data_IF_043980849210
#
_entry.id   IF_043980849210
#
_cell.length_a   1.000
_cell.length_b   1.000
_cell.length_c   1.000
_cell.angle_alpha   90.00
_cell.angle_beta   90.00
_cell.angle_gamma   90.00
#
_symmetry.space_group_name_H-M   'P 1'
#
loop_
_entity.id
_entity.type
_entity.pdbx_description
1 polymer ?
#
# COMPACT_ATOMS: atom_id res chain seq x y z
N UNK A 1 -14.82 -11.06 3.51
CA UNK A 1 -15.07 -10.67 2.53
C UNK A 1 -14.48 -11.59 1.51
N UNK A 2 -14.96 -12.29 0.78
CA UNK A 2 -13.83 -13.20 -0.59
C UNK A 2 -13.32 -12.55 -1.37
N UNK A 3 -12.28 -12.16 -1.88
CA UNK A 3 -12.23 -11.18 -2.50
C UNK A 3 -11.84 -11.33 -3.96
N UNK A 4 -12.24 -11.03 -5.29
CA UNK A 4 -12.35 -10.84 -6.57
C UNK A 4 -10.62 -11.19 -7.53
N UNK A 5 -10.20 -12.66 -7.81
CA UNK A 5 -9.12 -12.71 -7.89
C UNK A 5 -9.32 -12.57 -9.51
N UNK A 6 -8.37 -12.23 -10.22
CA UNK A 6 -8.44 -12.27 -11.68
C UNK A 6 -6.71 -12.43 -12.20
N UNK A 7 -6.59 -13.69 -12.40
CA UNK A 7 -5.29 -13.97 -13.40
C UNK A 7 -5.02 -13.47 -14.41
N UNK A 8 -3.43 -13.36 -15.39
CA UNK A 8 -3.17 -12.52 -16.38
C UNK A 8 -2.40 -13.34 -16.92
N UNK A 9 -1.94 -13.64 -18.29
CA UNK A 9 -1.01 -14.50 -19.11
C UNK A 9 -0.03 -13.18 -19.40
N UNK A 10 -0.38 -12.20 -19.55
CA UNK A 10 0.10 -11.11 -20.51
C UNK A 10 0.45 -9.75 -19.38
N UNK A 11 1.82 -9.48 -19.27
CA UNK A 11 1.77 -8.34 -18.34
C UNK A 11 0.99 -7.16 -18.39
N UNK A 12 1.14 -6.66 -19.92
CA UNK A 12 0.66 -5.55 -20.16
C UNK A 12 -0.65 -5.02 -20.36
N UNK A 13 -1.67 -6.40 -20.44
CA UNK A 13 -3.01 -6.15 -19.61
C UNK A 13 -3.39 -6.23 -18.26
N UNK A 14 -2.23 -7.11 -17.55
CA UNK A 14 -2.18 -6.94 -15.96
C UNK A 14 -2.14 -5.40 -15.82
N UNK A 15 -0.94 -5.17 -15.73
CA UNK A 15 -0.80 -3.83 -15.77
C UNK A 15 -1.98 -2.52 -16.28
N UNK A 16 -2.57 -2.65 -17.55
CA UNK A 16 -3.60 -1.94 -17.43
C UNK A 16 -4.61 -1.91 -17.05
N UNK A 17 -5.03 -3.43 -16.37
CA UNK A 17 -5.83 -3.61 -15.73
C UNK A 17 -6.01 -2.60 -14.10
N UNK A 18 -4.50 -2.74 -13.35
CA UNK A 18 -4.64 -2.32 -12.24
C UNK A 18 -4.44 -0.63 -12.72
N UNK A 19 -3.99 -0.33 -13.55
CA UNK A 19 -4.35 1.75 -14.05
C UNK A 19 -5.88 2.00 -14.33
N UNK A 20 -6.10 0.86 -15.30
CA UNK A 20 -7.63 1.70 -15.19
C UNK A 20 -9.11 1.35 -14.09
N UNK A 21 -8.73 0.27 -13.15
CA UNK A 21 -9.63 0.34 -12.06
C UNK A 21 -8.81 1.32 -10.99
N UNK A 22 -7.57 1.95 -11.14
CA UNK A 22 -6.89 3.41 -10.30
C UNK A 22 -7.86 4.47 -10.84
N UNK A 23 -7.41 4.42 -12.02
CA UNK A 23 -8.02 5.72 -12.96
C UNK A 23 -10.06 5.62 -12.32
N UNK A 24 -10.54 4.74 -12.26
CA UNK A 24 -12.13 4.51 -12.08
C UNK A 24 -11.95 4.79 -10.22
N UNK A 25 -11.41 4.22 -9.67
CA UNK A 25 -11.25 4.23 -8.02
C UNK A 25 -11.36 5.79 -8.06
N UNK A 26 -10.19 6.47 -8.43
CA UNK A 26 -9.60 7.96 -8.04
C UNK A 26 -11.39 8.79 -8.76
N UNK A 27 -11.58 8.77 -9.71
CA UNK A 27 -13.02 9.49 -10.35
C UNK A 27 -14.17 9.60 -9.55
N UNK A 28 -14.41 8.28 -8.81
CA UNK A 28 -15.44 7.86 -8.00
C UNK A 28 -15.23 8.01 -6.69
N UNK A 29 -14.26 8.61 -6.31
CA UNK A 29 -13.91 9.10 -4.83
C UNK A 29 -13.96 10.29 -4.84
N UNK A 30 -13.49 11.16 -5.98
CA UNK A 30 -13.73 12.41 -6.23
C UNK A 30 -15.00 12.79 -6.81
N UNK A 31 -15.58 12.37 -7.44
CA UNK A 31 -17.01 12.43 -7.46
C UNK A 31 -17.83 12.13 -6.14
N UNK A 32 -17.94 11.65 -5.21
CA UNK A 32 -18.45 11.15 -3.57
C UNK A 32 -17.73 12.29 -2.66
N UNK A 33 -16.72 12.58 -3.02
CA UNK A 33 -15.97 12.96 -1.47
C UNK A 33 -15.44 14.21 -1.59
N UNK A 34 -15.35 14.96 -3.09
CA UNK A 34 -14.71 15.80 -3.51
C UNK A 34 -12.74 15.93 -3.64
N UNK A 35 -12.46 14.73 -2.61
CA UNK A 35 -10.81 14.37 -2.75
C UNK A 35 -10.80 12.19 -2.99
N UNK A 36 -9.63 12.21 -3.01
CA UNK A 36 -9.49 10.80 -2.61
C UNK A 36 -8.00 10.37 -2.02
N UNK A 37 -7.99 9.82 -1.19
CA UNK A 37 -7.10 9.04 -0.55
C UNK A 37 -6.26 8.33 -0.75
N UNK A 38 -4.97 7.78 -1.43
CA UNK A 38 -4.39 6.59 -1.73
C UNK A 38 -2.84 6.49 -0.99
N UNK A 39 -3.68 4.61 -0.60
CA UNK A 39 -2.35 3.97 0.31
C UNK A 39 -1.04 3.40 -0.71
N UNK A 40 -0.24 4.09 -0.55
CA UNK A 40 0.72 3.55 -1.36
C UNK A 40 2.05 2.25 -1.27
N UNK A 41 2.02 1.49 -1.66
CA UNK A 41 2.73 0.33 -1.32
C UNK A 41 4.06 0.52 -1.92
N UNK A 42 5.01 -0.29 -1.88
CA UNK A 42 6.76 -0.15 -2.64
C UNK A 42 6.60 -1.61 -3.22
N UNK A 43 7.83 -1.65 -3.82
CA UNK A 43 8.13 -2.52 -4.88
C UNK A 43 7.93 -2.47 -6.34
N UNK A 44 8.93 -3.47 -6.99
CA UNK A 44 8.55 -2.85 -8.40
C UNK A 44 7.38 -3.13 -9.69
N UNK A 45 6.34 -3.70 -8.72
CA UNK A 45 5.32 -3.91 -9.23
C UNK A 45 4.00 -2.64 -9.49
N UNK A 46 4.53 -2.06 -8.22
CA UNK A 46 3.21 -0.83 -7.85
C UNK A 46 4.20 0.64 -8.30
N UNK A 47 5.54 0.26 -8.46
CA UNK A 47 6.41 1.45 -8.83
C UNK A 47 6.27 1.92 -10.46
N UNK A 48 5.48 0.46 -11.77
CA UNK A 48 5.46 0.27 -12.91
C UNK A 48 3.81 0.96 -12.98
N UNK A 49 3.29 0.56 -12.06
CA UNK A 49 1.58 1.10 -11.83
C UNK A 49 1.90 3.16 -11.77
N UNK A 50 3.26 3.50 -11.00
CA UNK A 50 2.75 4.87 -10.42
C UNK A 50 3.50 5.47 -11.71
N UNK A 51 4.92 4.85 -12.44
CA UNK A 51 5.25 5.03 -13.55
C UNK A 51 3.70 5.59 -14.93
N UNK A 52 2.95 4.97 -14.94
CA UNK A 52 2.16 4.73 -15.90
C UNK A 52 0.83 6.41 -15.15
N UNK A 53 1.03 6.05 -14.01
CA UNK A 53 -0.26 7.09 -13.33
C UNK A 53 0.62 8.57 -13.67
N UNK A 54 1.78 8.57 -13.38
CA UNK A 54 2.38 9.88 -13.45
C UNK A 54 2.12 10.83 -15.01
N UNK A 55 1.90 9.89 -16.09
CA UNK A 55 1.54 10.24 -17.69
C UNK A 55 0.28 10.86 -17.91
N UNK A 56 -0.73 10.57 -16.65
CA UNK A 56 -2.33 10.76 -16.61
C UNK A 56 -1.95 12.03 -16.25
N UNK A 57 -3.32 13.10 -16.52
CA UNK A 57 -3.63 14.74 -16.37
C UNK A 57 -4.81 13.76 -14.94
N UNK A 58 -4.42 14.02 -13.99
CA UNK A 58 -5.29 13.56 -12.93
C UNK A 58 -5.35 15.17 -12.39
N UNK A 59 -6.40 14.99 -11.05
CA UNK A 59 -6.41 16.50 -10.47
C UNK A 59 -5.84 16.55 -9.77
N UNK A 60 -4.51 16.23 -9.43
CA UNK A 60 -3.69 15.98 -8.06
C UNK A 60 -3.23 16.86 -6.99
N UNK A 61 -4.50 18.21 -6.99
CA UNK A 61 -4.81 18.36 -5.67
C UNK A 61 -5.73 18.29 -5.10
N UNK A 62 -6.61 16.98 -5.81
CA UNK A 62 -7.57 17.15 -5.13
C UNK A 62 -7.43 15.25 -4.52
N UNK A 63 -5.89 14.79 -4.75
CA UNK A 63 -5.52 13.68 -4.26
C UNK A 63 -4.76 13.25 -3.09
N UNK A 64 -4.83 12.58 -2.26
CA UNK A 64 -3.57 12.48 -1.18
C UNK A 64 -3.17 11.18 -1.29
N UNK A 65 -1.71 11.43 -0.90
CA UNK A 65 -1.05 10.21 -1.35
C UNK A 65 0.16 9.40 0.24
N UNK A 66 -0.07 8.53 0.53
CA UNK A 66 -0.14 7.89 1.55
C UNK A 66 1.02 6.79 1.53
N UNK A 67 2.31 7.05 1.85
CA UNK A 67 3.03 5.42 1.99
C UNK A 67 2.69 4.41 3.46
N UNK A 68 2.18 3.20 2.46
CA UNK A 68 2.07 2.37 3.54
C UNK A 68 2.98 1.80 4.68
N UNK A 69 3.91 1.90 4.41
CA UNK A 69 5.31 1.23 4.99
C UNK A 69 6.91 1.94 4.51
N UNK A 70 7.56 2.16 5.42
CA UNK A 70 9.21 2.70 4.87
C UNK A 70 10.07 1.54 5.65
N UNK A 71 11.13 1.71 4.98
CA UNK A 71 12.47 0.87 5.50
C UNK A 71 12.89 2.20 6.29
N UNK A 72 13.50 1.93 7.70
CA UNK A 72 14.46 2.95 8.29
C UNK A 72 15.49 3.22 7.80
N UNK A 73 15.73 3.68 6.46
CA UNK A 73 17.28 4.22 5.99
C UNK A 73 16.92 5.58 5.14
N UNK A 74 18.03 5.81 5.00
CA UNK A 74 18.04 7.59 4.56
C UNK A 74 17.33 7.66 3.10
N UNK A 75 16.82 8.55 2.78
CA UNK A 75 15.75 9.12 2.22
C UNK A 75 15.59 8.64 0.82
N UNK A 76 17.80 8.77 0.53
CA UNK A 76 17.97 8.96 -0.71
C UNK A 76 18.11 7.19 -0.86
N UNK A 77 18.30 6.44 -0.05
CA UNK A 77 18.65 5.13 0.05
C UNK A 77 17.95 4.47 -1.18
N UNK A 78 18.71 3.28 -1.87
CA UNK A 78 17.99 2.66 -3.26
C UNK A 78 16.80 1.74 -2.47
N UNK A 79 17.03 1.17 -0.96
CA UNK A 79 16.08 0.99 -0.44
C UNK A 79 14.52 1.33 0.08
N UNK A 80 14.33 2.55 0.01
CA UNK A 80 13.33 3.83 0.36
C UNK A 80 12.21 3.63 -0.98
N UNK A 81 10.93 3.09 -0.25
CA UNK A 81 9.66 2.99 -0.62
C UNK A 81 9.68 4.60 -1.08
N UNK A 82 9.68 5.63 -0.30
CA UNK A 82 9.46 6.99 -0.90
C UNK A 82 10.38 7.77 -1.76
N UNK A 83 11.44 7.20 -1.55
CA UNK A 83 12.57 7.28 -3.05
C UNK A 83 12.38 6.90 -3.79
N UNK A 84 11.47 5.41 -4.22
CA UNK A 84 10.55 4.99 -5.16
C UNK A 84 9.86 5.33 -6.13
N UNK A 85 8.79 5.90 -4.95
CA UNK A 85 7.88 6.74 -5.21
C UNK A 85 8.03 8.02 -5.95
N UNK A 86 8.63 8.59 -5.12
CA UNK A 86 9.40 10.06 -5.85
C UNK A 86 9.77 9.94 -7.11
N UNK A 87 10.64 9.27 -7.46
CA UNK A 87 11.45 8.88 -8.90
C UNK A 87 9.82 7.93 -9.97
N UNK A 88 9.60 7.51 -9.59
CA UNK A 88 8.51 7.17 -10.82
C UNK A 88 6.87 7.64 -10.98
N UNK A 89 6.88 8.61 -9.69
CA UNK A 89 5.83 9.61 -9.81
C UNK A 89 5.99 10.92 -9.62
N UNK A 90 6.10 11.63 -8.07
CA UNK A 90 5.85 12.41 -7.51
C UNK A 90 6.83 13.44 -8.27
N UNK A 91 8.17 13.21 -9.55
CA UNK A 91 8.70 14.09 -9.77
C UNK A 91 8.15 14.51 -11.14
N UNK A 92 7.44 13.85 -11.28
CA UNK A 92 6.47 14.07 -13.04
C UNK A 92 5.45 14.71 -12.96
N UNK A 93 4.71 15.25 -11.32
CA UNK A 93 3.44 15.45 -11.50
C UNK A 93 3.28 16.63 -10.75
N UNK A 94 2.67 17.45 -10.70
CA UNK A 94 2.23 18.85 -9.74
C UNK A 94 1.34 18.67 -8.70
N UNK A 95 1.49 18.02 -7.85
CA UNK A 95 0.85 17.64 -6.35
C UNK A 95 0.91 18.77 -5.50
N UNK A 96 0.53 18.98 -4.55
CA UNK A 96 0.82 19.88 -3.68
C UNK A 96 1.78 19.00 -2.44
N UNK A 97 2.55 19.77 -1.80
CA UNK A 97 3.48 19.00 -0.93
C UNK A 97 2.55 18.69 0.66
N UNK A 98 1.27 19.24 1.14
CA UNK A 98 0.39 19.00 2.06
C UNK A 98 -0.26 17.63 1.33
N UNK A 99 -0.51 17.15 -0.19
CA UNK A 99 -1.37 16.00 -0.29
C UNK A 99 -0.64 14.76 -0.17
N UNK A 100 1.15 15.02 0.15
CA UNK A 100 2.06 13.75 0.05
C UNK A 100 2.09 13.31 1.81
N UNK A 101 1.40 12.03 2.55
CA UNK A 101 1.81 11.66 3.36
C UNK A 101 2.98 10.71 3.98
N UNK A 102 4.16 10.83 4.12
CA UNK A 102 5.09 10.05 4.02
C UNK A 102 5.80 9.74 5.94
N UNK A 103 5.90 8.56 6.23
CA UNK A 103 7.01 8.71 6.94
C UNK A 103 8.20 9.49 6.75
N UNK A 104 8.53 10.06 8.22
CA UNK A 104 9.89 10.49 8.15
C UNK A 104 11.25 9.97 8.93
N UNK A 105 12.05 9.29 7.92
CA UNK A 105 13.30 8.41 8.39
C UNK A 105 14.14 9.07 8.36
N UNK A 106 14.05 10.64 9.05
CA UNK A 106 15.32 11.27 9.97
C UNK A 106 15.13 11.64 11.22
N UNK A 107 13.47 11.49 11.62
CA UNK A 107 13.35 10.99 13.36
C UNK A 107 13.69 9.76 13.50
N UNK A 108 13.82 9.32 14.66
CA UNK A 108 13.69 7.96 15.44
C UNK A 108 12.44 7.30 15.24
N UNK A 109 12.43 6.09 14.92
CA UNK A 109 11.34 4.82 14.31
C UNK A 109 10.35 5.36 14.82
N UNK A 110 10.16 5.28 16.54
CA UNK A 110 8.91 5.51 17.30
C UNK A 110 8.41 7.12 17.21
N UNK A 111 8.83 7.82 16.82
CA UNK A 111 8.57 9.71 17.23
C UNK A 111 8.01 9.44 15.44
N UNK A 112 8.48 9.12 14.22
CA UNK A 112 8.19 8.56 12.71
C UNK A 112 6.61 7.77 12.76
N UNK A 113 6.63 6.85 13.73
CA UNK A 113 5.11 6.12 13.87
C UNK A 113 4.11 6.91 14.45
N UNK A 114 4.13 7.74 15.46
CA UNK A 114 3.90 8.49 15.97
C UNK A 114 3.12 9.79 15.25
N UNK A 115 4.02 10.35 14.06
CA UNK A 115 3.80 11.47 13.88
C UNK A 115 2.58 11.10 12.93
N UNK A 116 3.09 9.70 11.73
CA UNK A 116 2.25 8.98 11.14
C UNK A 116 0.65 8.97 11.87
N UNK A 117 0.37 8.51 12.91
CA UNK A 117 -0.87 8.04 13.26
C UNK A 117 -1.47 9.42 13.98
N UNK A 118 -0.78 10.38 13.97
CA UNK A 118 -1.18 11.73 14.34
C UNK A 118 -1.88 12.38 13.08
N UNK A 119 -1.38 12.21 11.95
CA UNK A 119 -1.70 12.44 10.54
C UNK A 119 -2.90 11.54 10.05
N UNK A 120 -2.95 10.46 10.41
CA UNK A 120 -3.40 9.20 9.87
C UNK A 120 -5.21 9.88 10.71
N UNK A 121 -4.97 9.78 11.90
CA UNK A 121 -6.12 10.40 12.79
C UNK A 121 -6.66 11.56 13.00
N UNK A 122 -5.61 12.92 12.47
CA UNK A 122 -6.41 14.18 12.08
C UNK A 122 -7.74 13.98 10.24
N UNK A 123 -6.94 12.86 9.50
CA UNK A 123 -7.50 12.19 8.44
C UNK A 123 -8.85 12.26 8.54
N UNK A 124 -8.59 10.47 9.77
CA UNK A 124 -9.97 9.82 10.10
C UNK A 124 -11.36 10.62 10.78
N UNK A 125 -10.93 11.77 11.43
CA UNK A 125 -11.61 13.04 11.93
C UNK A 125 -12.28 14.02 10.73
N UNK A 126 -11.62 13.60 9.61
CA UNK A 126 -11.98 15.26 9.14
C UNK A 126 -13.17 14.03 7.79
N UNK A 127 -12.43 12.91 7.43
CA UNK A 127 -13.51 12.23 6.07
C UNK A 127 -13.30 10.20 6.68
N UNK A 128 -14.09 9.82 6.52
CA UNK A 128 -14.31 8.17 6.92
C UNK A 128 -14.63 7.57 5.39
N UNK A 129 -14.32 7.04 4.41
CA UNK A 129 -12.65 6.25 4.83
C UNK A 129 -11.54 7.26 4.88
N UNK A 130 -10.52 6.38 5.80
CA UNK A 130 -9.61 7.18 5.87
C UNK A 130 -8.47 6.81 4.68
N UNK A 131 -8.67 5.64 3.76
CA UNK A 131 -8.06 5.64 2.49
C UNK A 131 -9.39 4.93 1.81
N UNK A 132 -9.46 6.11 0.27
CA UNK A 132 -10.64 5.57 -0.69
C UNK A 132 -9.91 4.14 -1.37
N UNK A 133 -8.43 4.14 -1.84
CA UNK A 133 -7.73 2.69 -2.33
C UNK A 133 -6.74 2.31 -1.59
N UNK A 134 -6.30 1.59 -1.12
CA UNK A 134 -5.17 0.62 -0.54
C UNK A 134 -4.72 0.39 -2.50
N UNK A 135 -3.48 0.48 -2.72
CA UNK A 135 -2.69 0.15 -3.45
C UNK A 135 -1.68 -0.76 -2.52
N UNK A 136 -2.04 -2.70 -2.92
CA UNK A 136 -1.00 -3.42 -2.31
C UNK A 136 -0.13 -4.06 -2.89
N UNK A 137 1.35 -4.52 -2.29
CA UNK A 137 1.58 -5.69 -2.72
C UNK A 137 1.98 -6.49 -1.67
N UNK A 138 2.20 -8.12 -1.66
CA UNK A 138 2.79 -8.66 -1.12
C UNK A 138 3.93 -9.54 -0.91
N UNK A 139 4.59 -9.61 -0.15
CA UNK A 139 6.07 -10.53 0.29
C UNK A 139 5.81 -11.87 -0.08
N UNK A 140 6.82 -12.98 -0.55
CA UNK A 140 6.91 -13.74 -0.76
C UNK A 140 5.93 -14.91 0.24
N UNK A 141 6.52 -14.20 1.74
CA UNK A 141 5.97 -14.54 3.33
C UNK A 141 4.61 -14.20 3.28
N UNK A 142 3.98 -13.52 2.14
CA UNK A 142 2.97 -12.99 2.85
C UNK A 142 2.12 -11.83 3.39
N UNK A 143 3.40 -11.43 4.05
CA UNK A 143 3.33 -9.79 4.43
C UNK A 143 2.34 -8.67 3.65
N UNK A 144 2.15 -7.70 4.11
CA UNK A 144 1.61 -6.33 3.43
C UNK A 144 2.23 -5.95 4.43
N UNK A 145 2.25 -4.16 3.58
CA UNK A 145 2.80 -2.97 4.17
C UNK A 145 4.46 -3.64 4.85
N UNK A 146 4.81 -3.26 6.09
CA UNK A 146 5.99 -4.00 7.30
C UNK A 146 5.01 -4.78 8.03
N UNK A 147 3.87 -5.75 7.77
CA UNK A 147 2.87 -6.59 9.28
C UNK A 147 3.75 -8.02 8.58
N UNK A 148 4.69 -8.65 9.29
CA UNK A 148 5.24 -9.98 9.24
C UNK A 148 4.68 -10.89 10.37
N UNK A 149 4.33 -11.92 10.28
CA UNK A 149 3.88 -13.01 11.15
C UNK A 149 4.63 -13.19 11.81
N UNK A 150 4.70 -13.12 13.51
CA UNK A 150 4.99 -13.17 14.43
C UNK A 150 5.47 -11.26 15.24
N UNK A 151 5.77 -10.79 14.27
CA UNK A 151 6.02 -9.12 14.88
C UNK A 151 4.87 -8.80 15.42
N UNK A 152 5.25 -7.65 16.44
CA UNK A 152 4.30 -7.29 17.52
C UNK A 152 3.81 -6.20 16.79
N UNK A 153 4.25 -5.21 16.01
CA UNK A 153 2.80 -4.55 14.65
C UNK A 153 1.83 -5.18 14.51
N UNK A 154 1.59 -6.43 14.04
CA UNK A 154 0.58 -7.35 13.72
C UNK A 154 -0.89 -6.79 14.31
N UNK A 155 -0.38 -6.91 15.83
CA UNK A 155 -1.32 -6.82 16.85
C UNK A 155 -1.08 -5.33 17.26
N UNK A 156 -0.66 -4.18 16.72
CA UNK A 156 -0.85 -2.62 16.77
C UNK A 156 -2.28 -2.03 16.60
N UNK A 157 -2.40 -1.49 18.20
CA UNK A 157 -3.42 -0.80 18.17
C UNK A 157 -3.50 0.69 18.06
N UNK A 158 -2.59 0.97 17.49
CA UNK A 158 -2.48 3.03 16.92
C UNK A 158 -2.25 2.47 15.38
N UNK A 159 -1.99 3.85 14.79
CA UNK A 159 -2.76 3.84 13.02
C UNK A 159 -1.15 3.35 12.98
N UNK A 160 0.06 3.81 12.99
CA UNK A 160 1.08 3.46 12.88
C UNK A 160 2.21 3.04 13.78
N UNK A 161 2.79 1.73 13.67
CA UNK A 161 3.59 1.69 14.50
C UNK A 161 5.56 1.02 13.96
N UNK A 162 6.70 1.10 14.46
CA UNK A 162 7.65 0.35 14.36
C UNK A 162 7.42 -1.30 14.08
N UNK A 163 8.08 -1.88 13.43
CA UNK A 163 7.96 -3.32 12.55
C UNK A 163 9.64 -4.00 12.28
N UNK A 164 9.39 -4.79 12.88
CA UNK A 164 10.84 -5.42 12.44
C UNK A 164 10.96 -6.80 11.46
N UNK A 165 11.74 -7.12 10.45
CA UNK A 165 11.62 -7.92 9.10
C UNK A 165 12.57 -8.79 9.36
N UNK A 166 12.10 -9.64 10.15
CA UNK A 166 13.92 -10.95 10.39
C UNK A 166 14.28 -11.49 9.38
N UNK A 167 15.20 -11.22 8.91
CA UNK A 167 15.97 -12.07 7.76
C UNK A 167 15.79 -11.10 6.51
N UNK A 168 15.79 -10.10 6.80
CA UNK A 168 15.51 -9.17 5.57
C UNK A 168 17.00 -8.03 5.61
N UNK A 169 17.70 -7.58 4.58
CA UNK A 169 18.95 -6.91 4.81
C UNK A 169 18.27 -5.88 5.22
N UNK A 170 17.41 -4.91 5.35
CA UNK A 170 16.69 -3.81 6.06
C UNK A 170 15.57 -4.02 7.10
N UNK A 171 16.07 -4.94 8.39
CA UNK A 171 14.72 -5.42 9.16
C UNK A 171 14.00 -3.97 10.16
N UNK A 172 14.68 -2.90 9.97
CA UNK A 172 13.68 -2.24 10.67
C UNK A 172 12.94 -1.27 9.85
N UNK A 173 11.66 -1.48 9.98
CA UNK A 173 10.34 -0.62 9.41
C UNK A 173 9.68 -0.26 10.18
N UNK A 174 9.05 1.01 9.35
CA UNK A 174 7.99 1.83 10.03
C UNK A 174 6.81 1.24 9.05
N UNK A 175 5.42 0.76 9.44
CA UNK A 175 4.21 0.56 9.04
C UNK A 175 3.11 0.79 9.71
N UNK A 176 2.03 1.48 8.94
CA UNK A 176 0.78 1.42 9.08
C UNK A 176 0.11 -0.23 9.79
N UNK A 177 -0.35 0.23 10.86
CA UNK A 177 -1.15 -1.04 11.57
C UNK A 177 -2.67 -1.68 10.65
N UNK A 178 -2.94 -2.66 11.44
CA UNK A 178 -4.11 -2.74 10.54
C UNK A 178 -5.51 -2.18 10.55
N UNK A 179 -5.80 -1.55 11.98
CA UNK A 179 -6.49 -1.23 12.02
C UNK A 179 -6.92 0.00 11.38
N UNK A 180 -5.98 1.10 10.94
CA UNK A 180 -5.75 2.10 9.75
C UNK A 180 -6.42 1.54 8.09
N UNK A 181 -5.31 0.21 7.93
CA UNK A 181 -5.34 -0.41 7.38
C UNK A 181 -7.13 -0.75 6.42
N UNK A 182 -7.51 -1.35 7.33
CA UNK A 182 -9.21 -2.22 7.91
C UNK A 182 -10.23 -0.85 7.61
N UNK A 183 -9.98 0.28 7.83
CA UNK A 183 -10.45 1.36 7.39
C UNK A 183 -10.60 1.34 5.56
N UNK A 184 -10.25 1.36 5.16
CA UNK A 184 -10.55 1.31 3.49
C UNK A 184 -11.41 1.25 2.88
N UNK A 185 -11.69 2.12 1.66
CA UNK A 185 -12.67 2.02 1.04
C UNK A 185 -13.02 0.86 0.07
N UNK A 186 -11.53 0.72 -0.31
CA UNK A 186 -11.53 -0.70 -1.85
C UNK A 186 -9.90 -0.99 -1.32
N UNK A 187 -9.20 -2.28 -1.53
CA UNK A 187 -8.08 -2.23 -2.08
C UNK A 187 -7.63 -3.24 -3.18
N UNK A 188 -6.29 -3.31 -3.40
CA UNK A 188 -6.16 -3.27 -5.01
C UNK A 188 -4.89 -4.56 -4.68
N UNK A 189 -4.82 -5.25 -4.27
CA UNK A 189 -3.61 -6.09 -4.44
C UNK A 189 -3.09 -6.85 -5.64
N UNK A 190 -1.51 -6.31 -6.03
CA UNK A 190 -0.51 -6.62 -7.23
C UNK A 190 0.39 -7.96 -6.80
N UNK A 191 0.19 -8.81 -7.39
CA UNK A 191 1.38 -9.60 -7.65
C UNK A 191 1.36 -10.23 -8.52
N UNK A 192 2.61 -10.09 -9.01
CA UNK A 192 3.78 -10.03 -9.92
C UNK A 192 4.73 -11.05 -10.10
N UNK A 193 5.01 -11.96 -10.70
CA UNK A 193 5.97 -12.94 -10.98
C UNK A 193 5.84 -14.26 -9.88
N UNK A 194 6.72 -15.24 -10.48
CA UNK A 194 6.74 -16.77 -10.55
C UNK A 194 6.35 -16.82 -8.44
N UNK A 195 7.65 -15.61 -7.56
CA UNK A 195 7.93 -16.11 -6.30
C UNK A 195 6.29 -15.81 -5.11
N UNK A 196 5.31 -15.26 -5.72
CA UNK A 196 3.94 -14.58 -6.02
C UNK A 196 3.14 -16.18 -5.92
N UNK A 197 3.36 -16.86 -6.66
CA UNK A 197 2.32 -18.53 -6.80
C UNK A 197 2.23 -18.82 -5.36
N UNK A 198 2.97 -18.88 -4.07
CA UNK A 198 2.79 -19.57 -2.80
C UNK A 198 1.28 -18.52 -2.31
N UNK A 199 2.06 -16.88 -2.45
CA UNK A 199 0.25 -16.30 -2.08
C UNK A 199 -0.89 -16.57 -2.53
N UNK A 200 -0.39 -16.28 -4.13
CA UNK A 200 -2.18 -16.76 -4.86
C UNK A 200 -2.68 -18.25 -4.58
N UNK A 201 -1.67 -19.11 -4.19
CA UNK A 201 -2.70 -20.04 -3.77
C UNK A 201 -3.04 -20.39 -2.55
N UNK A 202 -2.58 -20.20 -0.87
CA UNK A 202 -3.12 -19.67 -0.07
C UNK A 202 -4.45 -18.46 -0.58
N UNK A 203 -4.53 -17.60 -1.15
CA UNK A 203 -5.63 -16.89 -1.76
C UNK A 203 -6.58 -17.37 -1.69
N UNK A 204 -6.45 -18.53 -3.03
CA UNK A 204 -7.52 -19.72 -3.48
C UNK A 204 -7.79 -20.53 -2.08
N UNK A 205 -7.20 -20.86 -1.09
CA UNK A 205 -7.91 -21.22 -0.20
C UNK A 205 -7.17 -22.79 0.14
N UNK A 206 -5.98 -23.09 -0.67
CA UNK A 206 -5.19 -23.92 -0.01
C UNK A 206 -4.40 -23.56 1.03
N UNK A 207 -4.05 -25.12 1.66
CA UNK A 207 -3.35 -25.15 3.10
C UNK A 207 -1.96 -25.30 2.83
N UNK A 208 -1.82 -23.85 2.26
CA UNK A 208 -0.01 -24.00 2.02
C UNK A 208 0.53 -22.54 2.65
N UNK A 209 1.88 -22.84 2.77
CA UNK A 209 2.51 -21.03 3.51
C UNK A 209 2.53 -20.32 2.37
N UNK A 210 2.83 -18.77 2.50
CA UNK A 210 2.61 -18.54 3.09
C UNK A 210 1.42 -17.91 4.36
N UNK A 211 1.64 -17.74 5.59
CA UNK A 211 0.11 -17.34 5.91
C UNK A 211 -0.03 -15.83 5.72
N UNK A 212 -1.15 -15.50 5.76
CA UNK A 212 -1.75 -14.15 5.21
C UNK A 212 -2.60 -13.14 6.18
N UNK A 213 -1.70 -13.55 7.54
CA UNK A 213 -2.83 -12.89 8.41
C UNK A 213 -3.15 -11.73 8.02
N UNK A 214 -2.24 -10.70 8.14
CA UNK A 214 -2.81 -9.17 8.14
C UNK A 214 -3.24 -9.14 6.32
N UNK A 215 -3.23 -9.79 5.47
CA UNK A 215 -3.86 -9.52 4.27
C UNK A 215 -5.23 -9.97 4.28
N UNK A 216 -5.41 -11.62 5.00
CA UNK A 216 -7.13 -11.55 5.27
C UNK A 216 -8.17 -10.76 6.58
N UNK A 217 -6.84 -10.02 7.17
CA UNK A 217 -7.89 -9.23 7.75
C UNK A 217 -7.97 -7.91 7.39
N UNK A 218 -7.12 -7.58 6.55
CA UNK A 218 -7.96 -6.55 5.62
C UNK A 218 -9.10 -6.88 4.75
N UNK A 219 -8.96 -8.23 4.17
CA UNK A 219 -10.12 -8.66 2.97
C UNK A 219 -11.04 -8.96 3.82
N UNK A 220 -11.33 -9.11 5.02
CA UNK A 220 -12.84 -9.23 6.07
C UNK A 220 -13.31 -7.67 5.84
N UNK A 221 -13.02 -6.96 5.97
CA UNK A 221 -13.33 -5.86 6.09
C UNK A 221 -13.24 -4.96 4.94
N UNK A 222 -12.23 -4.60 3.79
CA UNK A 222 -12.15 -4.11 2.74
C UNK A 222 -12.44 -5.04 1.27
N UNK A 223 -13.58 -4.21 0.53
CA UNK A 223 -13.32 -4.82 -0.78
C UNK A 223 -11.96 -5.25 -1.31
N UNK A 224 -11.52 -6.24 -1.61
CA UNK A 224 -10.16 -6.35 -2.31
C UNK A 224 -10.49 -7.27 -3.64
N UNK A 225 -9.30 -6.58 -4.59
CA UNK A 225 -9.48 -6.91 -5.85
C UNK A 225 -8.20 -7.22 -6.04
N UNK A 226 -7.63 -8.66 -6.63
CA UNK A 226 -6.42 -9.05 -6.64
C UNK A 226 -5.97 -9.57 -7.94
N UNK A 227 -4.80 -8.77 -8.20
CA UNK A 227 -4.28 -8.85 -9.96
C UNK A 227 -3.26 -9.23 -9.72
N UNK A 228 -3.24 -10.50 -10.74
CA UNK A 228 -1.93 -11.87 -10.60
C UNK A 228 -1.46 -12.04 -11.97
N UNK A 229 0.12 -11.41 -12.33
CA UNK A 229 0.34 -11.73 -13.10
C UNK A 229 1.62 -12.82 -13.02
N UNK A 230 1.49 -13.72 -12.80
CA UNK A 230 2.34 -14.89 -12.05
C UNK A 230 3.37 -16.06 -12.84
#
# INVERSE_FOLDING_TARGET
MNPSIFTFNDEAEFLQTAFDDTLLLIKESIRKFETCRIGLAGGSTPEALYAKLADEKLPWGKITLITLDERQVPSDSKESNLRMIRESLLKKISIPPENIISFDTSLPPESSAKEMSRKLIALSHDRFPIFDLLILGAGADGHIASLFEGDEALECTKYASVAHAEGYKTPDRLSICLIALKSAGSAMLLLKGEKKLPVLAALKGEQVQPKLTALREVMEDVPTKVLAYT
#
